data_IF_862508386168
#
_entry.id   IF_862508386168
#
_cell.length_a   1.000
_cell.length_b   1.000
_cell.length_c   1.000
_cell.angle_alpha   90.00
_cell.angle_beta   90.00
_cell.angle_gamma   90.00
#
_symmetry.space_group_name_H-M   'P 1'
#
loop_
_entity.id
_entity.type
_entity.pdbx_description
1 polymer ?
#
# COMPACT_ATOMS: atom_id res chain seq x y z
N UNK A 1 9.80 -8.34 -13.45
CA UNK A 1 9.78 -8.52 -12.23
C UNK A 1 9.51 -7.20 -11.34
N UNK A 2 8.70 -6.66 -10.77
CA UNK A 2 9.25 -5.60 -9.99
C UNK A 2 9.80 -5.59 -8.39
N UNK A 3 10.35 -4.30 -8.49
CA UNK A 3 11.28 -4.27 -7.62
C UNK A 3 10.63 -5.18 -5.78
N UNK A 4 9.31 -4.46 -5.82
CA UNK A 4 8.72 -4.81 -4.74
C UNK A 4 7.48 -4.66 -4.82
N UNK A 5 6.71 -5.04 -3.94
CA UNK A 5 5.12 -5.96 -3.82
C UNK A 5 4.74 -5.43 -2.55
N UNK A 6 3.73 -4.58 -1.84
CA UNK A 6 3.60 -3.98 -0.88
C UNK A 6 1.84 -4.22 -0.88
N UNK A 7 1.61 -4.89 0.46
CA UNK A 7 0.10 -5.66 0.74
C UNK A 7 -0.30 -4.86 1.73
N UNK A 8 -1.21 -4.60 0.99
CA UNK A 8 -2.00 -3.78 2.70
C UNK A 8 -1.73 -1.79 2.26
N UNK A 9 -3.19 -1.14 2.53
CA UNK A 9 -3.50 0.00 2.90
C UNK A 9 -3.37 0.98 3.63
N UNK A 10 -3.03 0.57 4.74
CA UNK A 10 -2.84 1.25 6.05
C UNK A 10 -2.01 2.21 6.01
N UNK A 11 -1.14 2.46 7.34
CA UNK A 11 -0.65 3.49 7.27
C UNK A 11 1.27 3.22 6.54
N UNK A 12 1.10 1.58 7.46
CA UNK A 12 2.36 1.16 7.06
C UNK A 12 2.75 0.83 5.28
N UNK A 13 1.83 0.27 5.14
CA UNK A 13 1.59 0.14 3.35
C UNK A 13 1.65 1.57 2.88
N UNK A 14 1.18 2.52 2.79
CA UNK A 14 1.17 3.53 2.37
C UNK A 14 2.91 4.57 2.61
N UNK A 15 3.36 4.38 3.90
CA UNK A 15 4.31 4.61 3.77
C UNK A 15 5.60 4.28 3.31
N UNK A 16 5.54 2.35 3.08
CA UNK A 16 6.35 2.05 2.08
C UNK A 16 6.01 2.16 0.58
N UNK A 17 5.17 2.72 0.38
CA UNK A 17 4.70 3.33 -1.59
C UNK A 17 5.46 4.24 -1.14
N UNK A 18 5.05 5.61 -0.70
CA UNK A 18 5.43 6.56 -0.70
C UNK A 18 7.02 6.55 -0.46
N UNK A 19 7.97 5.78 0.20
CA UNK A 19 9.58 5.39 0.26
C UNK A 19 9.98 4.84 -1.26
N UNK A 20 8.81 3.89 -1.65
CA UNK A 20 9.28 3.54 -2.83
C UNK A 20 9.42 4.29 -4.13
N UNK A 21 8.69 4.86 -4.26
CA UNK A 21 7.83 5.63 -5.40
C UNK A 21 9.24 7.10 -5.35
N UNK A 22 9.64 7.34 -4.09
CA UNK A 22 10.47 7.97 -4.25
C UNK A 22 12.23 7.35 -4.34
N UNK A 23 11.87 6.32 -4.17
CA UNK A 23 13.32 5.56 -4.51
C UNK A 23 13.12 5.25 -6.19
N UNK A 24 12.81 5.70 -6.52
CA UNK A 24 12.31 5.25 -8.06
C UNK A 24 12.03 3.76 -8.07
N UNK A 25 11.76 2.79 -7.15
CA UNK A 25 11.30 1.55 -7.00
C UNK A 25 10.28 1.20 -8.02
N UNK A 26 10.57 0.50 -9.21
CA UNK A 26 9.39 -0.37 -9.63
C UNK A 26 8.08 -0.88 -8.80
N UNK A 27 7.28 -0.37 -8.34
CA UNK A 27 6.46 -0.68 -7.22
C UNK A 27 4.89 -1.47 -7.49
N UNK A 28 4.52 -2.81 -6.74
CA UNK A 28 2.90 -2.73 -7.10
C UNK A 28 2.38 -2.47 -5.32
N UNK A 29 1.29 -1.78 -5.16
CA UNK A 29 0.33 -1.78 -3.71
C UNK A 29 -0.83 -2.57 -3.90
N UNK A 30 -0.93 -3.46 -3.21
CA UNK A 30 -2.54 -4.46 -3.24
C UNK A 30 -2.90 -3.86 -1.91
N UNK A 31 -4.18 -3.52 -2.64
CA UNK A 31 -5.14 -3.04 -1.07
C UNK A 31 -6.72 -3.01 -1.03
N UNK A 32 -7.56 -3.60 -0.58
CA UNK A 32 -8.46 -3.57 -0.36
C UNK A 32 -9.31 -2.87 -0.24
N UNK A 33 -8.75 -1.47 0.26
CA UNK A 33 -9.25 -0.07 1.29
C UNK A 33 -7.80 0.79 1.25
N UNK A 34 -8.07 1.85 1.31
CA UNK A 34 -6.95 3.00 2.52
C UNK A 34 -7.36 3.35 3.47
N UNK A 35 -6.11 3.13 4.17
CA UNK A 35 -6.70 3.48 5.82
C UNK A 35 -6.47 1.74 7.09
N UNK A 36 -7.17 0.97 5.93
CA UNK A 36 -6.91 -0.64 7.25
C UNK A 36 -8.18 0.11 8.03
N UNK A 37 -7.44 -0.60 9.38
CA UNK A 37 -8.32 -0.56 10.57
C UNK A 37 -7.93 0.81 10.82
N UNK A 38 -7.58 1.81 10.50
CA UNK A 38 -7.77 3.23 11.33
C UNK A 38 -9.34 3.53 10.63
N UNK A 39 -9.83 3.22 9.36
CA UNK A 39 -10.79 3.36 9.34
C UNK A 39 -12.08 3.24 9.94
N UNK A 40 -12.15 2.12 10.92
CA UNK A 40 -13.04 2.18 12.06
C UNK A 40 -13.21 3.14 13.05
N UNK A 41 -12.07 3.85 13.43
CA UNK A 41 -12.05 4.86 14.39
C UNK A 41 -12.49 6.12 14.23
N UNK A 42 -13.62 6.77 14.87
CA UNK A 42 -14.65 7.91 14.90
C UNK A 42 -13.04 8.94 14.83
N UNK A 43 -12.10 8.86 16.10
CA UNK A 43 -10.96 9.82 16.73
C UNK A 43 -10.12 8.99 16.92
N UNK A 44 -9.15 9.63 16.16
CA UNK A 44 -7.38 9.36 16.17
C UNK A 44 -6.57 10.29 16.97
N UNK A 45 -5.75 9.88 18.20
CA UNK A 45 -5.19 10.92 19.15
C UNK A 45 -4.02 10.94 18.96
N UNK A 46 -3.42 9.63 18.42
CA UNK A 46 -2.04 9.04 18.16
C UNK A 46 -1.08 8.81 17.14
N UNK A 47 -1.63 9.97 15.91
CA UNK A 47 -1.55 9.68 14.53
C UNK A 47 -0.30 11.22 15.07
N UNK A 48 0.99 11.15 15.32
CA UNK A 48 1.91 12.07 15.34
C UNK A 48 1.72 13.56 14.32
N UNK A 49 1.51 14.55 14.57
CA UNK A 49 1.63 15.36 13.47
C UNK A 49 0.32 15.78 13.54
N UNK A 50 -1.01 15.11 13.89
CA UNK A 50 -2.06 16.02 14.28
C UNK A 50 -2.47 15.48 15.48
N UNK A 51 -3.14 16.25 15.84
CA UNK A 51 -4.03 16.40 17.32
C UNK A 51 -5.19 15.54 17.21
N UNK A 52 -5.94 14.87 16.05
CA UNK A 52 -7.67 14.04 16.20
C UNK A 52 -7.65 14.22 14.66
N UNK A 53 -7.98 12.80 14.22
CA UNK A 53 -8.45 12.84 12.74
C UNK A 53 -8.92 11.50 13.02
N UNK A 54 -10.28 11.72 12.10
CA UNK A 54 -11.03 10.30 12.02
C UNK A 54 -10.51 9.65 11.32
N UNK A 55 -10.52 8.23 11.36
CA UNK A 55 -10.34 7.21 10.27
C UNK A 55 -10.50 7.59 8.87
N UNK A 56 -11.66 7.84 8.70
CA UNK A 56 -12.12 8.10 7.26
C UNK A 56 -11.23 9.32 6.24
N UNK A 57 -11.01 10.41 7.19
CA UNK A 57 -9.72 11.47 6.60
C UNK A 57 -8.86 10.60 6.71
N UNK A 58 -7.94 10.29 7.73
CA UNK A 58 -6.38 9.49 7.58
C UNK A 58 -6.44 8.61 6.52
N UNK A 59 -7.48 7.95 6.18
CA UNK A 59 -7.71 7.19 5.14
C UNK A 59 -7.37 8.13 3.60
N UNK A 60 -8.23 9.21 3.57
CA UNK A 60 -8.16 9.81 2.68
C UNK A 60 -6.81 10.35 2.49
N UNK A 61 -6.35 11.17 3.26
CA UNK A 61 -4.72 12.35 3.60
C UNK A 61 -3.84 10.46 2.77
N UNK A 62 -3.94 9.60 3.76
CA UNK A 62 -2.64 8.55 3.40
C UNK A 62 -3.05 8.83 1.40
N UNK A 63 -4.14 8.01 0.73
CA UNK A 63 -3.93 7.79 -0.42
C UNK A 63 -4.00 9.20 -0.88
N UNK A 64 -4.23 10.43 -0.55
CA UNK A 64 -4.12 11.94 -1.51
C UNK A 64 -2.46 11.72 -1.41
N UNK A 65 -1.67 11.39 -0.63
CA UNK A 65 -0.10 11.11 -0.38
C UNK A 65 0.25 9.87 -1.31
N UNK A 66 0.18 8.89 -1.04
CA UNK A 66 0.49 8.36 -2.43
C UNK A 66 0.34 8.91 -3.70
N UNK A 67 -0.72 9.25 -3.93
CA UNK A 67 -1.17 9.70 -5.39
C UNK A 67 -0.35 10.77 -5.71
N UNK A 68 0.10 11.34 -4.82
CA UNK A 68 1.13 12.79 -5.13
C UNK A 68 2.17 12.15 -5.59
N UNK A 69 2.74 11.23 -5.25
CA UNK A 69 4.22 10.74 -5.24
C UNK A 69 4.31 9.04 -6.01
N UNK A 70 2.81 8.75 -6.53
CA UNK A 70 3.28 7.36 -7.17
C UNK A 70 3.68 6.93 -8.13
N UNK A 71 3.38 8.61 -9.44
CA UNK A 71 3.43 8.60 -10.96
C UNK A 71 3.42 7.07 -11.71
N UNK A 72 4.59 6.98 -12.52
CA UNK A 72 4.60 5.36 -12.94
C UNK A 72 5.48 5.02 -12.11
N UNK A 73 5.43 4.88 -10.87
CA UNK A 73 6.70 3.71 -10.17
C UNK A 73 5.92 3.00 -9.71
N UNK A 74 4.84 3.33 -8.98
CA UNK A 74 3.70 2.23 -8.04
C UNK A 74 2.45 2.23 -8.43
N UNK A 75 2.21 1.20 -8.57
CA UNK A 75 1.08 0.77 -9.72
C UNK A 75 0.01 -0.15 -8.51
N UNK A 76 -1.05 0.55 -8.58
CA UNK A 76 -2.04 0.65 -7.32
C UNK A 76 -3.39 -0.40 -7.77
N UNK A 77 -3.58 -1.57 -7.26
CA UNK A 77 -4.37 -2.27 -7.19
C UNK A 77 -5.42 -2.49 -5.94
N UNK A 78 -6.38 -1.44 -6.52
CA UNK A 78 -7.44 -1.22 -5.35
C UNK A 78 -8.53 -2.26 -5.33
N UNK A 79 -9.40 -2.32 -3.93
CA UNK A 79 -10.17 -3.55 -4.12
C UNK A 79 -9.77 -5.02 -4.59
N UNK A 80 -8.13 -4.99 -4.81
CA UNK A 80 -7.73 -6.24 -4.63
C UNK A 80 -7.36 -7.01 -3.26
N UNK A 81 -7.46 -8.01 -2.95
CA UNK A 81 -6.74 -8.61 -1.70
C UNK A 81 -6.10 -9.68 -2.23
N UNK A 82 -5.09 -9.72 -1.33
CA UNK A 82 -3.73 -10.55 -1.51
C UNK A 82 -4.16 -11.75 -1.10
N UNK A 83 -4.00 -13.09 -1.37
CA UNK A 83 -4.38 -14.25 -1.60
C UNK A 83 -3.64 -15.32 -1.45
N UNK A 84 -2.23 -14.95 -1.81
CA UNK A 84 -1.13 -16.63 -1.79
C UNK A 84 -0.01 -15.83 -2.15
N UNK A 85 1.18 -15.86 -1.10
CA UNK A 85 2.40 -15.51 -1.30
C UNK A 85 3.15 -16.81 -1.76
N UNK A 86 4.16 -16.86 -3.07
CA UNK A 86 4.96 -18.18 -2.91
C UNK A 86 6.43 -17.31 -3.16
N UNK A 87 7.50 -18.02 -2.81
CA UNK A 87 8.64 -17.77 -3.33
C UNK A 87 9.02 -18.75 -4.91
N UNK A 88 9.46 -17.85 -5.32
CA UNK A 88 9.75 -18.39 -6.72
C UNK A 88 11.67 -17.92 -6.99
N UNK A 89 11.60 -18.41 -8.22
CA UNK A 89 12.89 -18.06 -8.57
C UNK A 89 13.78 -16.87 -8.24
N UNK A 90 14.67 -16.13 -7.52
CA UNK A 90 14.89 -14.87 -7.64
C UNK A 90 13.93 -13.47 -6.79
N UNK A 91 12.48 -14.50 -6.20
CA UNK A 91 11.91 -13.24 -5.67
C UNK A 91 10.44 -14.13 -4.99
N UNK A 92 9.48 -13.09 -5.69
CA UNK A 92 8.28 -13.98 -5.04
C UNK A 92 6.79 -13.61 -5.49
N UNK A 93 5.84 -14.37 -5.96
CA UNK A 93 5.11 -13.94 -6.87
C UNK A 93 3.55 -13.75 -5.82
N UNK A 94 2.98 -12.92 -5.31
CA UNK A 94 2.04 -12.62 -5.10
C UNK A 94 0.26 -12.86 -5.91
N UNK A 95 -0.32 -13.11 -5.57
CA UNK A 95 -1.28 -13.59 -6.19
C UNK A 95 -2.90 -13.05 -5.52
N UNK A 96 -3.35 -12.60 -6.34
CA UNK A 96 -5.12 -12.07 -6.06
C UNK A 96 -5.87 -12.82 -6.49
N UNK A 97 -7.72 -12.73 -6.62
CA UNK A 97 -8.34 -13.17 -7.39
C UNK A 97 -8.46 -13.44 -8.79
N UNK A 98 -7.59 -12.09 -9.35
CA UNK A 98 -7.83 -11.99 -10.88
C UNK A 98 -6.45 -11.68 -11.43
N UNK A 99 -5.42 -12.12 -10.61
CA UNK A 99 -3.87 -11.52 -11.21
C UNK A 99 -3.00 -11.71 -10.08
N UNK A 100 -1.63 -11.72 -10.74
CA UNK A 100 -0.83 -11.92 -10.21
C UNK A 100 0.72 -11.08 -10.74
N UNK A 101 1.36 -10.94 -9.65
CA UNK A 101 2.44 -10.42 -9.82
C UNK A 101 4.12 -11.08 -9.16
N UNK A 102 4.92 -10.70 -9.82
CA UNK A 102 5.81 -11.42 -9.28
C UNK A 102 7.33 -10.17 -9.13
N UNK A 103 7.89 -10.12 -8.17
CA UNK A 103 8.83 -8.92 -7.45
C UNK A 103 10.37 -9.49 -6.82
N UNK A 104 11.10 -8.71 -6.64
CA UNK A 104 12.16 -9.36 -5.70
C UNK A 104 12.15 -9.27 -4.33
N UNK A 105 11.05 -8.35 -3.96
CA UNK A 105 10.86 -8.21 -2.47
C UNK A 105 8.89 -7.82 -2.20
N UNK A 106 8.88 -8.41 -0.49
CA UNK A 106 7.15 -8.08 -0.45
C UNK A 106 7.17 -7.18 1.12
#
# INVERSE_FOLDING_TARGET
>A
MQDLVIIGGGPAGVAAGVYAARKYLKSTLIAEEFGGQSTVSEGIENWIGTVKISGADLGKALKAHLDAYKGDKVDVWEGERAMKLETIDGGFRVTTKSKSVDARAV
#
